data_IF_989205267524
#
_entry.id   IF_989205267524
#
_cell.length_a   1.000
_cell.length_b   1.000
_cell.length_c   1.000
_cell.angle_alpha   90.00
_cell.angle_beta   90.00
_cell.angle_gamma   90.00
#
_symmetry.space_group_name_H-M   'P 1'
#
loop_
_entity.id
_entity.type
_entity.pdbx_description
1 polymer ?
#
# COMPACT_ATOMS: atom_id res chain seq x y z
N UNK A 1 -27.32 -3.23 -10.99
CA UNK A 1 -26.24 -3.37 -11.27
C UNK A 1 -25.41 -3.01 -9.63
N UNK A 2 -24.65 -3.58 -9.08
CA UNK A 2 -24.41 -2.86 -7.28
C UNK A 2 -23.10 -2.18 -8.69
N UNK A 3 -23.12 -0.80 -8.02
CA UNK A 3 -22.27 0.02 -7.98
C UNK A 3 -21.11 -0.30 -6.97
N UNK A 4 -20.30 -0.87 -7.99
CA UNK A 4 -18.69 -1.13 -7.11
C UNK A 4 -17.82 0.07 -6.08
N UNK A 5 -18.16 -0.50 -4.89
CA UNK A 5 -17.48 0.69 -3.49
C UNK A 5 -16.26 1.60 -3.82
N UNK A 6 -15.48 1.08 -5.50
CA UNK A 6 -14.49 2.40 -5.61
C UNK A 6 -14.52 2.31 -7.37
N UNK A 7 -13.29 3.23 -7.92
CA UNK A 7 -13.31 3.13 -8.95
C UNK A 7 -11.63 3.24 -9.46
N UNK A 8 -11.62 1.57 -10.09
CA UNK A 8 -10.05 1.74 -10.72
C UNK A 8 -9.60 2.88 -11.58
N UNK A 9 -8.57 3.44 -11.11
CA UNK A 9 -7.94 4.59 -11.90
C UNK A 9 -6.39 4.41 -11.77
N UNK A 10 -5.78 5.25 -12.83
CA UNK A 10 -4.81 4.73 -13.16
C UNK A 10 -3.72 6.36 -13.47
N UNK A 11 -2.83 6.99 -13.07
CA UNK A 11 -1.89 8.19 -12.90
C UNK A 11 -0.60 7.86 -13.80
N UNK A 12 -0.15 8.70 -14.40
CA UNK A 12 1.63 8.42 -14.69
C UNK A 12 2.58 8.82 -14.02
N UNK A 13 3.70 8.38 -13.65
CA UNK A 13 4.63 8.90 -13.24
C UNK A 13 5.45 9.87 -13.71
N UNK A 14 6.77 10.41 -13.41
CA UNK A 14 7.64 11.36 -13.77
C UNK A 14 8.37 10.25 -15.20
N UNK A 15 8.43 9.11 -14.46
CA UNK A 15 9.22 8.49 -16.17
C UNK A 15 8.34 7.41 -16.73
N UNK A 16 6.74 7.93 -16.63
CA UNK A 16 6.42 7.33 -18.05
C UNK A 16 5.29 6.28 -17.47
N UNK A 17 5.80 5.73 -16.06
CA UNK A 17 5.16 3.90 -16.11
C UNK A 17 3.66 4.76 -15.79
N UNK A 18 2.98 3.54 -16.17
CA UNK A 18 1.01 3.81 -15.55
C UNK A 18 1.25 2.61 -14.43
N UNK A 19 0.76 3.60 -13.39
CA UNK A 19 0.36 3.20 -11.95
C UNK A 19 -0.76 3.48 -11.53
N UNK A 20 -1.63 2.46 -10.68
CA UNK A 20 -2.87 1.97 -10.23
C UNK A 20 -2.86 2.56 -9.16
N UNK A 21 -4.43 2.61 -8.38
CA UNK A 21 -4.89 3.19 -7.19
C UNK A 21 -6.51 3.00 -7.35
N UNK A 22 -7.03 2.58 -6.39
CA UNK A 22 -8.53 2.64 -5.94
C UNK A 22 -8.97 3.74 -5.09
N UNK A 23 -9.74 4.45 -5.68
CA UNK A 23 -10.54 5.71 -5.49
C UNK A 23 -11.74 5.04 -4.31
N UNK A 24 -11.91 5.16 -3.30
CA UNK A 24 -12.98 5.19 -2.64
C UNK A 24 -14.10 6.48 -2.59
N UNK A 25 -14.92 6.78 -3.05
CA UNK A 25 -15.54 8.19 -3.18
C UNK A 25 -16.37 8.05 -1.96
N UNK A 26 -16.47 9.42 -1.36
CA UNK A 26 -17.33 9.76 -0.65
C UNK A 26 -18.06 10.78 -0.67
N UNK A 27 -19.69 11.06 -0.27
CA UNK A 27 -20.56 11.95 -0.29
C UNK A 27 -20.25 12.64 0.23
N UNK A 28 -20.16 12.75 1.61
CA UNK A 28 -19.57 13.31 2.77
C UNK A 28 -18.79 14.85 2.41
N UNK A 29 -19.07 15.66 2.66
CA UNK A 29 -18.06 17.26 2.21
C UNK A 29 -17.23 17.30 3.36
N UNK A 30 -16.08 18.03 3.50
CA UNK A 30 -15.58 19.11 4.74
C UNK A 30 -14.33 17.81 5.16
N UNK A 31 -14.32 16.56 5.09
CA UNK A 31 -13.35 16.19 5.85
C UNK A 31 -12.18 15.44 4.68
N UNK A 32 -10.83 16.03 5.35
CA UNK A 32 -9.87 15.28 4.61
C UNK A 32 -9.52 13.70 4.18
N UNK A 33 -9.36 13.31 2.72
CA UNK A 33 -9.33 12.21 2.49
C UNK A 33 -8.46 11.63 3.53
N UNK A 34 -8.19 10.03 2.75
CA UNK A 34 -6.75 9.29 3.33
C UNK A 34 -6.27 8.70 2.37
N UNK A 35 -4.61 8.44 2.60
CA UNK A 35 -4.02 7.81 1.44
C UNK A 35 -3.16 6.42 2.14
N UNK A 36 -3.96 5.36 1.54
CA UNK A 36 -3.48 4.01 2.60
C UNK A 36 -2.46 3.64 1.57
N UNK A 37 -1.06 3.55 2.69
CA UNK A 37 -0.27 2.82 1.86
C UNK A 37 0.31 1.43 2.41
N UNK A 38 0.23 0.16 1.16
CA UNK A 38 0.81 -0.97 2.01
C UNK A 38 2.45 -1.24 2.23
N UNK A 39 2.19 -2.53 2.70
CA UNK A 39 3.95 -3.07 2.87
C UNK A 39 4.48 -3.37 1.77
N UNK A 40 5.69 -3.56 2.23
CA UNK A 40 6.49 -3.80 1.02
C UNK A 40 6.21 -4.63 -0.48
N UNK A 41 5.66 -5.74 -0.10
CA UNK A 41 5.05 -6.79 -0.88
C UNK A 41 3.61 -7.01 -1.17
N UNK A 42 3.05 -5.75 -0.64
CA UNK A 42 1.29 -6.34 -0.27
C UNK A 42 1.14 -4.51 -1.74
N UNK A 43 -0.10 -4.80 -1.74
CA UNK A 43 -0.70 -3.65 -2.66
C UNK A 43 -2.22 -2.87 -1.98
N UNK A 44 -3.00 -2.11 -2.99
CA UNK A 44 -3.85 -1.65 -2.16
C UNK A 44 -5.41 -2.70 -1.58
N UNK A 45 -5.56 -4.18 -2.11
CA UNK A 45 -6.41 -4.81 -1.25
C UNK A 45 -6.39 -4.96 -0.24
N UNK A 46 -4.87 -4.72 1.03
CA UNK A 46 -4.64 -4.99 2.38
C UNK A 46 -5.71 -4.15 2.77
N UNK A 47 -6.32 -2.79 2.27
CA UNK A 47 -6.66 -2.41 2.95
C UNK A 47 -8.73 -1.60 2.27
N UNK A 48 -8.93 -2.66 1.77
CA UNK A 48 -9.89 -2.95 0.84
C UNK A 48 -11.40 -2.60 2.19
N UNK A 49 -10.84 -3.64 3.41
CA UNK A 49 -12.18 -3.63 4.86
C UNK A 49 -12.08 -2.37 5.26
N UNK A 50 -10.88 -1.25 5.45
CA UNK A 50 -10.39 -0.12 5.79
C UNK A 50 -11.28 0.84 5.11
N UNK A 51 -11.06 0.99 4.01
CA UNK A 51 -11.73 1.66 3.23
C UNK A 51 -13.32 1.87 3.15
N UNK A 52 -13.69 0.64 2.89
CA UNK A 52 -14.93 -0.18 3.08
C UNK A 52 -16.07 0.94 4.43
N UNK A 53 -15.19 0.76 5.49
CA UNK A 53 -15.32 1.62 6.55
C UNK A 53 -15.45 3.32 6.51
N UNK A 54 -13.91 3.79 5.67
CA UNK A 54 -13.82 4.78 6.02
C UNK A 54 -14.69 5.83 4.72
N UNK A 55 -14.79 5.20 3.94
CA UNK A 55 -15.63 5.81 2.68
C UNK A 55 -17.06 6.34 3.19
N UNK A 56 -17.28 5.83 4.21
CA UNK A 56 -18.49 6.48 4.99
C UNK A 56 -18.66 7.70 5.66
N UNK A 57 -17.36 8.51 5.52
CA UNK A 57 -17.18 9.66 5.95
C UNK A 57 -16.04 10.56 5.19
N UNK A 58 -15.24 9.73 4.93
CA UNK A 58 -14.35 10.07 3.58
C UNK A 58 -13.52 9.62 2.66
N UNK A 59 -13.45 10.41 1.71
CA UNK A 59 -12.39 9.67 0.65
C UNK A 59 -11.13 8.64 1.30
N UNK A 60 -11.33 8.02 0.16
CA UNK A 60 -10.11 6.66 0.51
C UNK A 60 -9.10 6.71 -0.93
N UNK A 61 -8.14 6.95 -0.88
CA UNK A 61 -6.90 6.54 -2.23
C UNK A 61 -6.15 5.31 -1.60
N UNK A 62 -6.04 4.19 -2.23
CA UNK A 62 -4.92 2.69 -2.29
C UNK A 62 -4.43 2.93 -3.35
N UNK A 63 -2.68 2.95 -3.33
CA UNK A 63 -2.18 3.18 -4.39
C UNK A 63 -1.83 1.46 -4.51
N UNK A 64 -1.58 0.84 -5.46
CA UNK A 64 -0.50 0.14 -6.03
C UNK A 64 0.99 0.69 -6.25
N UNK A 65 1.96 0.81 -5.19
CA UNK A 65 3.05 0.92 -5.74
C UNK A 65 3.77 0.64 -6.98
N UNK A 66 4.92 0.96 -7.40
CA UNK A 66 5.43 0.25 -8.76
C UNK A 66 5.90 -0.79 -8.63
N UNK A 67 5.72 -1.43 -9.89
CA UNK A 67 6.15 -3.00 -9.73
C UNK A 67 5.01 -4.02 -8.85
N UNK A 68 4.21 -3.25 -8.35
CA UNK A 68 3.03 -4.31 -7.34
C UNK A 68 1.57 -4.25 -7.76
N UNK A 69 0.84 -5.10 -8.27
CA UNK A 69 -0.43 -5.09 -8.14
C UNK A 69 -1.15 -4.65 -9.74
N UNK A 70 -1.95 -3.69 -9.90
CA UNK A 70 -2.30 -3.03 -10.95
C UNK A 70 -1.17 -2.27 -11.58
N UNK A 71 -0.24 -1.71 -10.66
CA UNK A 71 1.09 -0.88 -11.02
C UNK A 71 2.22 -1.36 -12.07
N UNK A 72 2.72 -1.14 -13.18
CA UNK A 72 3.60 -1.27 -14.11
C UNK A 72 4.72 -1.68 -13.32
N UNK A 73 5.77 -2.49 -13.79
CA UNK A 73 6.89 -2.77 -13.41
C UNK A 73 8.04 -1.68 -14.05
N UNK A 74 9.02 -1.33 -12.99
CA UNK A 74 10.03 -0.71 -13.76
C UNK A 74 11.08 -1.50 -14.46
N UNK A 75 11.75 -1.57 -15.03
CA UNK A 75 12.54 -2.47 -15.56
C UNK A 75 14.11 -1.83 -14.79
N UNK A 76 14.26 -0.43 -14.30
CA UNK A 76 15.41 -0.03 -13.55
C UNK A 76 14.64 -0.20 -12.16
N UNK A 77 15.65 -1.12 -11.96
CA UNK A 77 15.46 -2.05 -10.32
C UNK A 77 16.03 -0.66 -9.07
N UNK A 78 16.69 0.12 -9.55
CA UNK A 78 17.70 1.06 -8.70
C UNK A 78 15.96 2.67 -8.49
N UNK A 79 15.17 2.20 -9.38
CA UNK A 79 13.64 2.94 -9.04
C UNK A 79 12.92 2.46 -8.19
N UNK A 80 12.99 1.36 -7.48
CA UNK A 80 12.45 0.76 -6.27
C UNK A 80 12.69 1.51 -5.16
N UNK A 81 12.72 2.92 -4.63
CA UNK A 81 13.46 3.16 -3.83
C UNK A 81 12.27 4.40 -2.59
N UNK A 82 12.40 4.32 -1.79
CA UNK A 82 11.82 5.06 -0.52
C UNK A 82 11.06 6.92 -1.58
N UNK A 83 12.47 7.40 -1.88
CA UNK A 83 12.55 8.93 -2.80
C UNK A 83 11.45 8.52 -3.79
N UNK A 84 11.41 7.32 -4.49
CA UNK A 84 11.07 7.79 -6.00
C UNK A 84 9.58 7.51 -5.17
N UNK A 85 8.90 6.08 -4.41
CA UNK A 85 7.74 6.29 -4.03
C UNK A 85 7.42 7.50 -3.77
N UNK A 86 8.06 8.21 -2.74
CA UNK A 86 7.24 9.19 -2.01
C UNK A 86 7.05 10.09 -3.98
N UNK A 87 7.92 10.40 -4.57
CA UNK A 87 7.54 11.41 -5.52
C UNK A 87 6.79 10.61 -6.70
N UNK A 88 6.24 9.32 -6.80
CA UNK A 88 4.77 8.91 -7.60
C UNK A 88 3.51 9.48 -6.22
N UNK A 89 4.30 9.11 -5.46
CA UNK A 89 2.58 9.59 -4.55
C UNK A 89 2.34 10.93 -4.45
N UNK A 90 2.87 11.59 -4.38
CA UNK A 90 3.14 13.17 -5.09
C UNK A 90 2.41 13.45 -6.33
N UNK A 91 2.49 12.80 -7.12
CA UNK A 91 2.36 12.55 -8.58
C UNK A 91 0.52 11.85 -8.31
N UNK A 92 0.30 11.20 -7.74
CA UNK A 92 -1.06 10.59 -7.55
C UNK A 92 -1.82 11.57 -6.78
N UNK A 93 -1.58 12.15 -5.68
CA UNK A 93 -2.45 13.30 -4.96
C UNK A 93 -2.67 14.33 -6.08
N UNK A 94 -1.42 15.03 -6.34
CA UNK A 94 -1.85 16.30 -7.64
C UNK A 94 -3.33 15.40 -8.76
N UNK A 95 -2.70 14.08 -9.03
CA UNK A 95 -4.01 13.53 -10.31
C UNK A 95 -5.48 13.49 -9.41
N UNK A 96 -5.49 13.11 -8.40
CA UNK A 96 -6.50 12.97 -7.61
C UNK A 96 -6.94 13.90 -6.97
N UNK A 97 -6.43 15.34 -7.70
CA UNK A 97 -6.95 16.62 -6.82
C UNK A 97 -7.15 17.11 -5.43
N UNK A 98 -5.95 16.29 -5.15
CA UNK A 98 -6.24 16.38 -2.98
C UNK A 98 -4.20 16.72 -2.40
N UNK A 99 -4.79 18.21 -2.03
CA UNK A 99 -3.85 19.03 -1.46
C UNK A 99 -3.09 18.61 -0.25
N UNK A 100 -4.10 18.23 0.48
CA UNK A 100 -3.76 17.63 1.97
C UNK A 100 -4.58 16.38 2.32
N UNK A 101 -4.00 15.25 3.11
CA UNK A 101 -4.16 14.26 3.26
C UNK A 101 -3.90 13.40 4.98
N UNK A 102 -4.74 12.93 5.07
CA UNK A 102 -4.37 11.76 6.49
C UNK A 102 -3.45 10.44 6.02
N UNK A 103 -2.39 10.28 6.41
CA UNK A 103 -1.93 9.03 6.28
C UNK A 103 -2.00 8.05 6.60
N UNK A 104 -2.39 6.82 6.24
CA UNK A 104 -2.14 5.06 7.37
C UNK A 104 -1.06 4.06 5.84
N UNK A 105 -0.22 4.30 6.76
CA UNK A 105 0.91 3.48 6.41
C UNK A 105 1.15 2.38 7.42
N UNK A 106 1.41 1.01 6.70
CA UNK A 106 1.75 -0.14 7.33
C UNK A 106 3.57 -0.76 6.53
N UNK A 107 3.95 -0.95 7.71
CA UNK A 107 5.46 -1.45 7.31
C UNK A 107 6.35 -0.06 6.03
N UNK A 108 6.47 -0.55 5.16
CA UNK A 108 7.53 0.60 4.18
C UNK A 108 6.31 1.72 3.65
N UNK A 109 4.85 1.45 3.80
CA UNK A 109 3.76 2.21 3.75
C UNK A 109 3.75 3.47 5.16
N UNK A 110 4.31 2.99 5.98
CA UNK A 110 4.76 4.04 7.25
C UNK A 110 5.93 4.91 7.43
N UNK A 111 6.70 3.89 6.72
CA UNK A 111 8.22 4.81 6.57
C UNK A 111 7.80 6.07 5.06
N UNK A 112 7.08 5.76 4.19
CA UNK A 112 6.50 6.61 3.25
C UNK A 112 5.87 8.11 3.65
N UNK A 113 5.64 7.60 4.81
CA UNK A 113 4.60 7.76 5.50
C UNK A 113 5.15 9.53 6.45
N UNK A 114 6.27 9.17 7.07
CA UNK A 114 7.33 9.23 7.53
C UNK A 114 8.06 10.31 6.81
N UNK A 115 8.68 9.96 5.58
CA UNK A 115 9.20 10.46 4.91
C UNK A 115 8.44 11.64 4.31
N UNK A 116 6.79 11.58 3.52
CA UNK A 116 5.95 12.38 3.38
C UNK A 116 5.74 13.70 4.52
N UNK A 117 5.58 13.24 5.61
CA UNK A 117 5.50 14.08 7.10
C UNK A 117 6.54 15.05 6.72
N UNK A 118 7.83 14.91 6.46
CA UNK A 118 9.29 14.92 6.75
C UNK A 118 9.86 16.17 5.15
N UNK A 119 9.04 15.84 4.76
CA UNK A 119 9.38 16.52 3.36
C UNK A 119 8.91 17.54 2.83
N UNK A 120 7.35 17.05 3.11
CA UNK A 120 6.03 18.07 2.28
C UNK A 120 5.06 18.06 3.54
N UNK A 121 5.63 18.55 4.44
CA UNK A 121 4.70 18.78 6.20
C UNK A 121 3.27 19.65 5.58
N UNK A 122 3.02 20.66 4.57
CA UNK A 122 2.20 20.77 4.26
C UNK A 122 1.20 19.69 3.67
N UNK A 123 1.20 18.62 3.03
CA UNK A 123 0.54 17.96 2.89
C UNK A 123 -0.22 17.19 3.57
N UNK A 124 0.91 16.37 4.64
CA UNK A 124 0.61 15.36 6.27
C UNK A 124 -0.41 16.61 6.81
N UNK A 125 -1.52 15.99 6.91
CA UNK A 125 -2.70 16.10 8.14
C UNK A 125 -2.49 15.59 9.66
N UNK A 126 -1.84 14.17 9.35
CA UNK A 126 -1.58 13.71 10.22
C UNK A 126 -1.10 12.06 9.49
N UNK A 127 -0.67 11.18 10.52
CA UNK A 127 -0.32 9.72 10.13
C UNK A 127 -0.62 8.85 11.18
N UNK A 128 -1.09 7.77 10.80
CA UNK A 128 -0.90 6.26 11.56
C UNK A 128 -0.46 5.39 10.96
N UNK A 129 0.96 5.36 11.68
CA UNK A 129 1.79 3.68 11.59
C UNK A 129 1.37 2.83 12.08
N UNK A 130 1.33 1.93 11.04
CA UNK A 130 1.09 0.43 11.44
C UNK A 130 2.21 -0.13 11.20
N UNK A 131 2.65 -1.17 12.48
CA UNK A 131 3.85 -2.38 12.34
C UNK A 131 4.85 -1.45 12.07
N UNK A 132 5.66 -0.25 12.04
CA UNK A 132 6.78 0.49 12.14
C UNK A 132 7.19 1.51 12.65
N UNK A 133 8.12 2.33 13.33
CA UNK A 133 8.19 2.89 13.98
C UNK A 133 9.78 4.01 13.19
N UNK A 134 10.18 4.52 13.98
CA UNK A 134 11.20 5.61 13.82
C UNK A 134 12.30 4.81 13.58
N UNK A 135 12.57 3.78 14.41
CA UNK A 135 13.66 2.97 14.49
C UNK A 135 13.55 1.85 14.07
N UNK A 136 13.89 0.82 12.74
CA UNK A 136 13.85 -0.44 12.43
C UNK A 136 14.85 -1.46 13.08
N UNK A 137 13.74 -2.16 13.32
CA UNK A 137 15.02 -3.30 14.09
C UNK A 137 16.00 -4.14 12.94
N UNK A 138 16.90 -4.53 12.91
CA UNK A 138 17.99 -5.41 12.67
C UNK A 138 17.82 -6.27 11.94
N UNK A 139 17.01 -6.77 13.04
CA UNK A 139 16.44 -8.78 13.24
C UNK A 139 15.39 -8.83 12.54
N UNK A 140 14.42 -7.34 12.66
CA UNK A 140 13.08 -7.37 11.28
C UNK A 140 13.67 -7.37 9.73
N UNK A 141 14.65 -6.26 9.94
CA UNK A 141 15.26 -6.12 8.02
C UNK A 141 16.05 -7.43 7.92
N UNK A 142 17.25 -7.78 8.06
CA UNK A 142 17.16 -9.34 7.97
C UNK A 142 16.15 -10.67 7.46
N UNK A 143 15.28 -10.65 8.92
CA UNK A 143 14.15 -11.88 8.25
C UNK A 143 13.80 -11.13 6.57
N UNK A 144 13.14 -10.04 6.98
CA UNK A 144 12.72 -9.83 5.69
C UNK A 144 13.58 -9.91 4.15
N UNK A 145 14.59 -9.75 4.25
CA UNK A 145 15.64 -9.76 3.27
C UNK A 145 15.86 -11.37 3.12
N UNK A 146 15.54 -12.53 3.97
CA UNK A 146 15.58 -13.82 3.92
C UNK A 146 14.60 -14.62 2.82
N UNK A 147 13.73 -13.82 2.81
CA UNK A 147 12.31 -14.21 1.81
C UNK A 147 11.92 -13.57 0.83
N UNK A 148 12.09 -11.89 0.51
CA UNK A 148 12.06 -10.94 -0.20
C UNK A 148 12.69 -10.77 -1.27
N UNK A 149 12.17 -11.37 -2.46
CA UNK A 149 12.92 -11.50 -4.24
C UNK A 149 13.37 -13.52 -4.00
N UNK A 150 13.28 -13.84 -2.89
CA UNK A 150 13.05 -15.51 -3.54
C UNK A 150 12.23 -15.89 -3.93
N UNK A 151 11.68 -16.15 -5.36
CA UNK A 151 10.48 -16.50 -5.61
C UNK A 151 10.58 -18.06 -5.86
N UNK A 152 9.73 -18.98 -5.34
CA UNK A 152 9.16 -20.28 -6.02
C UNK A 152 8.22 -19.96 -6.41
N UNK A 153 8.65 -20.44 -7.61
CA UNK A 153 7.05 -20.69 -8.24
C UNK A 153 5.90 -21.62 -7.66
N UNK A 154 4.65 -21.52 -7.59
CA UNK A 154 3.76 -22.48 -7.14
C UNK A 154 2.72 -22.63 -8.47
N UNK A 155 2.38 -23.56 -8.07
CA UNK A 155 1.22 -24.73 -9.25
C UNK A 155 -0.45 -24.46 -9.15
N UNK A 156 -0.30 -23.94 -7.85
CA UNK A 156 -2.11 -24.09 -7.63
C UNK A 156 -2.01 -23.39 -6.29
N UNK A 157 -2.83 -22.60 -6.31
CA UNK A 157 -3.61 -21.92 -5.16
C UNK A 157 -3.59 -22.58 -3.73
N UNK A 158 -3.85 -23.95 -3.06
CA UNK A 158 -3.11 -24.69 -2.05
C UNK A 158 -1.87 -24.31 -1.42
N UNK A 159 -1.21 -24.67 -2.95
CA UNK A 159 0.53 -24.51 -2.71
C UNK A 159 0.95 -23.66 -2.45
N UNK A 160 0.20 -22.17 -2.64
CA UNK A 160 0.42 -20.47 -2.46
C UNK A 160 0.02 -20.28 -0.91
N UNK A 161 -0.73 -21.18 -0.62
CA UNK A 161 -1.45 -20.95 0.98
C UNK A 161 -0.28 -21.61 1.92
N UNK A 162 0.22 -23.14 1.56
CA UNK A 162 0.90 -24.06 2.05
C UNK A 162 2.66 -22.84 1.92
N UNK A 163 2.69 -22.62 1.42
CA UNK A 163 4.01 -21.65 1.31
C UNK A 163 3.88 -20.54 2.27
N UNK A 164 3.04 -19.47 2.10
CA UNK A 164 1.94 -18.72 2.99
C UNK A 164 2.58 -18.82 4.39
N UNK A 165 1.73 -20.02 4.52
CA UNK A 165 1.49 -20.35 5.84
C UNK A 165 2.82 -20.48 6.61
N UNK A 166 3.43 -21.51 5.70
CA UNK A 166 5.74 -21.83 5.74
C UNK A 166 5.76 -20.16 6.52
N UNK A 167 5.91 -19.34 6.01
CA UNK A 167 6.61 -17.92 5.99
C UNK A 167 5.86 -17.06 7.25
N UNK A 168 4.32 -16.95 7.72
CA UNK A 168 3.95 -16.35 8.32
C UNK A 168 2.53 -17.25 9.51
N UNK A 169 3.05 -18.31 9.56
CA UNK A 169 1.78 -19.14 10.56
C UNK A 169 2.33 -18.92 11.92
N UNK A 170 4.07 -18.81 12.04
CA UNK A 170 4.31 -18.35 13.39
C UNK A 170 3.53 -17.08 14.02
N UNK A 171 3.93 -16.28 13.01
CA UNK A 171 3.11 -14.91 13.17
C UNK A 171 1.61 -14.36 13.17
N UNK A 172 1.36 -15.94 13.07
CA UNK A 172 -0.57 -15.82 12.82
C UNK A 172 -1.29 -17.31 12.81
N UNK A 173 -1.09 -17.84 14.33
CA UNK A 173 -0.89 -19.16 15.23
C UNK A 173 -2.40 -19.43 14.89
N UNK A 174 -3.42 -18.45 14.73
CA UNK A 174 -4.88 -18.53 14.83
C UNK A 174 -5.65 -18.61 13.67
N UNK A 175 -5.11 -18.41 12.35
CA UNK A 175 -5.19 -18.47 11.17
C UNK A 175 -5.52 -20.00 10.56
N UNK A 176 -6.84 -20.04 9.89
CA UNK A 176 -7.22 -20.60 9.55
C UNK A 176 -6.96 -21.56 8.08
N UNK A 177 -7.18 -22.30 7.82
CA UNK A 177 -6.78 -23.10 5.83
C UNK A 177 -7.52 -22.16 5.09
N UNK A 178 -8.86 -20.99 5.31
CA UNK A 178 -9.61 -20.33 4.54
C UNK A 178 -8.89 -18.81 4.39
N UNK A 179 -8.71 -18.31 5.73
CA UNK A 179 -7.96 -17.24 5.57
C UNK A 179 -6.60 -16.80 4.99
N UNK A 180 -5.86 -18.35 4.94
CA UNK A 180 -4.36 -18.45 4.23
C UNK A 180 -5.40 -18.36 2.51
N UNK A 181 -6.29 -18.70 1.87
CA UNK A 181 -6.47 -18.77 0.61
C UNK A 181 -7.48 -17.73 0.19
N UNK A 182 -7.68 -16.57 1.14
CA UNK A 182 -8.28 -15.57 0.76
C UNK A 182 -7.27 -14.33 0.65
#
# INVERSE_FOLDING_TARGET
MNATAWQDCTFTSADGLRLYYRDYPCAVPGRLPVLCLPGLTRNCRDFESTALRLQRSRRELSPDLRGRGGSQHDPDFRNYHPGTYVADLALLLRHAGVERVVLIGTSLGGILSMLIAATSPQVAAGAILNDVGPEVAQAGLQRISSYVGRHTPVASWEEAAAQMRSMYGVAMPDATAADWMA
#
